data_IF_955941719265
#
_entry.id   IF_955941719265
#
_cell.length_a   1.000
_cell.length_b   1.000
_cell.length_c   1.000
_cell.angle_alpha   90.00
_cell.angle_beta   90.00
_cell.angle_gamma   90.00
#
_symmetry.space_group_name_H-M   'P 1'
#
loop_
_entity.id
_entity.type
_entity.pdbx_description
1 polymer ?
#
# COMPACT_ATOMS: atom_id res chain seq x y z
N UNK A 1 -29.01 -31.48 -66.59
CA UNK A 1 -28.84 -30.84 -65.44
C UNK A 1 -28.02 -31.78 -63.76
N UNK A 2 -27.75 -31.77 -63.78
CA UNK A 2 -27.03 -32.40 -62.74
C UNK A 2 -26.45 -30.63 -61.16
N UNK A 3 -27.21 -30.86 -60.19
CA UNK A 3 -27.23 -29.93 -59.08
C UNK A 3 -26.24 -30.19 -58.05
N UNK A 4 -24.90 -29.62 -58.43
CA UNK A 4 -23.71 -29.74 -57.26
C UNK A 4 -23.92 -29.06 -55.92
N UNK A 5 -23.95 -30.18 -55.10
CA UNK A 5 -24.39 -29.81 -53.70
C UNK A 5 -22.96 -29.09 -52.69
N UNK A 6 -23.51 -27.90 -52.38
CA UNK A 6 -21.90 -27.17 -51.44
C UNK A 6 -21.53 -27.76 -50.34
N UNK A 7 -20.30 -27.85 -50.39
CA UNK A 7 -19.61 -28.85 -49.59
C UNK A 7 -19.68 -27.48 -48.31
N UNK A 8 -20.23 -28.09 -47.20
CA UNK A 8 -20.41 -27.09 -45.92
C UNK A 8 -18.81 -26.94 -44.99
N UNK A 9 -18.37 -25.73 -44.44
CA UNK A 9 -16.91 -25.95 -44.21
C UNK A 9 -16.82 -26.94 -42.92
N UNK A 10 -15.82 -27.61 -42.59
CA UNK A 10 -15.61 -28.64 -41.19
C UNK A 10 -15.18 -27.57 -40.47
N UNK A 11 -16.42 -27.90 -39.55
CA UNK A 11 -15.97 -26.60 -38.03
C UNK A 11 -15.08 -27.42 -37.07
N UNK A 12 -13.44 -26.76 -36.97
CA UNK A 12 -12.95 -27.49 -36.42
C UNK A 12 -13.11 -27.20 -34.76
N UNK A 13 -13.78 -28.27 -34.31
CA UNK A 13 -13.89 -28.44 -32.81
C UNK A 13 -12.59 -28.42 -31.45
N UNK A 14 -12.27 -27.58 -30.89
CA UNK A 14 -11.54 -28.11 -29.88
C UNK A 14 -11.79 -28.04 -28.81
N UNK A 15 -11.37 -29.50 -28.53
CA UNK A 15 -11.78 -30.05 -27.06
C UNK A 15 -11.03 -29.80 -26.03
N UNK A 16 -10.79 -28.72 -25.49
CA UNK A 16 -10.43 -28.41 -24.33
C UNK A 16 -10.22 -28.56 -22.73
N UNK A 17 -9.31 -29.55 -21.82
CA UNK A 17 -9.94 -30.25 -20.83
C UNK A 17 -10.27 -29.74 -20.05
N UNK A 18 -11.21 -29.71 -19.04
CA UNK A 18 -11.61 -29.40 -18.03
C UNK A 18 -10.44 -29.08 -17.36
N UNK A 19 -9.85 -29.39 -16.69
CA UNK A 19 -8.32 -29.25 -15.45
C UNK A 19 -7.60 -28.34 -16.47
N UNK A 20 -7.25 -28.30 -18.29
CA UNK A 20 -6.31 -27.34 -18.69
C UNK A 20 -7.23 -26.12 -18.90
N UNK A 21 -8.08 -25.75 -18.92
CA UNK A 21 -9.09 -24.48 -18.42
C UNK A 21 -9.09 -24.12 -17.22
N UNK A 22 -9.52 -24.90 -16.50
CA UNK A 22 -9.17 -24.36 -14.37
C UNK A 22 -7.41 -23.78 -14.81
N UNK A 23 -6.36 -24.88 -15.07
CA UNK A 23 -5.02 -24.36 -14.76
C UNK A 23 -4.49 -23.08 -15.58
N UNK A 24 -5.48 -22.67 -16.88
CA UNK A 24 -5.20 -21.55 -17.43
C UNK A 24 -5.53 -20.19 -16.72
N UNK A 25 -6.43 -20.56 -16.33
CA UNK A 25 -7.42 -19.53 -14.97
C UNK A 25 -6.72 -19.19 -14.46
N UNK A 26 -6.34 -20.06 -13.66
CA UNK A 26 -5.22 -19.94 -12.59
C UNK A 26 -4.12 -19.33 -12.59
N UNK A 27 -3.14 -19.39 -13.80
CA UNK A 27 -2.34 -19.23 -14.47
C UNK A 27 -2.33 -17.65 -14.73
N UNK A 28 -2.88 -17.45 -15.72
CA UNK A 28 -3.46 -16.09 -16.03
C UNK A 28 -3.97 -15.28 -14.40
N UNK A 29 -4.88 -15.44 -13.48
CA UNK A 29 -5.45 -14.73 -12.46
C UNK A 29 -3.94 -14.47 -11.39
N UNK A 30 -2.94 -15.54 -10.92
CA UNK A 30 -1.81 -15.60 -10.14
C UNK A 30 -0.68 -15.30 -11.14
N UNK A 31 -0.69 -15.24 -12.86
CA UNK A 31 0.46 -14.73 -13.21
C UNK A 31 0.13 -13.37 -13.58
N UNK A 32 -0.91 -12.64 -13.48
CA UNK A 32 -1.18 -11.13 -13.63
C UNK A 32 -0.74 -10.84 -12.63
N UNK A 33 -0.67 -10.97 -11.12
CA UNK A 33 -0.68 -10.75 -9.72
C UNK A 33 0.55 -10.92 -9.41
N UNK A 34 1.74 -12.36 -9.80
CA UNK A 34 2.69 -12.25 -10.02
C UNK A 34 3.32 -11.13 -10.69
N UNK A 35 3.65 -11.09 -11.43
CA UNK A 35 4.22 -9.82 -12.77
C UNK A 35 4.12 -9.00 -12.28
N UNK A 36 2.86 -8.37 -11.58
CA UNK A 36 2.66 -7.10 -11.13
C UNK A 36 3.90 -6.59 -9.96
N UNK A 37 3.66 -7.88 -8.94
CA UNK A 37 4.39 -7.90 -8.18
C UNK A 37 5.70 -7.58 -8.31
N UNK A 38 6.29 -8.94 -9.10
CA UNK A 38 7.96 -8.77 -9.73
C UNK A 38 8.48 -7.32 -10.27
N UNK A 39 7.54 -6.67 -10.88
CA UNK A 39 7.54 -5.77 -11.20
C UNK A 39 7.50 -4.37 -10.84
N UNK A 40 7.34 -4.57 -9.58
CA UNK A 40 7.16 -3.93 -8.35
C UNK A 40 5.98 -2.17 -8.63
N UNK A 41 5.20 -2.90 -9.80
CA UNK A 41 3.59 -1.79 -9.81
C UNK A 41 3.09 -2.06 -8.95
N UNK A 42 2.90 -3.57 -8.26
CA UNK A 42 1.93 -3.44 -6.79
C UNK A 42 2.29 -4.17 -5.58
N UNK A 43 2.30 -3.96 -4.62
CA UNK A 43 2.66 -4.74 -3.48
C UNK A 43 0.96 -4.70 -2.40
N UNK A 44 0.63 -5.86 -2.38
CA UNK A 44 -0.19 -6.01 -0.87
C UNK A 44 0.07 -5.38 0.70
N UNK A 45 1.00 -5.20 1.16
CA UNK A 45 1.55 -4.76 2.16
C UNK A 45 1.29 -3.00 1.96
N UNK A 46 0.72 -2.20 2.26
CA UNK A 46 0.94 -1.18 2.73
C UNK A 46 1.75 -0.20 2.81
N UNK A 47 2.54 -1.25 4.11
CA UNK A 47 3.19 -1.01 4.86
C UNK A 47 4.96 -1.16 4.56
N UNK A 48 4.99 -2.24 3.28
CA UNK A 48 6.14 -2.46 2.43
C UNK A 48 6.14 -1.54 1.34
N UNK A 49 7.32 -1.19 1.26
CA UNK A 49 8.18 -0.75 -0.07
C UNK A 49 8.22 -1.97 -1.61
N UNK A 50 7.68 -1.70 -2.68
CA UNK A 50 7.75 -2.72 -3.37
C UNK A 50 8.99 -3.53 -3.64
N UNK A 51 10.37 -3.05 -3.26
CA UNK A 51 11.46 -4.17 -3.08
C UNK A 51 11.28 -5.14 -1.54
N UNK A 52 10.18 -5.12 -0.72
CA UNK A 52 9.87 -5.85 0.45
C UNK A 52 10.48 -5.20 1.86
N UNK A 53 11.42 -3.91 1.31
CA UNK A 53 12.03 -3.47 2.80
C UNK A 53 10.77 -2.75 3.19
N UNK A 54 10.30 -1.89 4.52
CA UNK A 54 9.67 -1.23 5.12
C UNK A 54 8.99 -0.01 3.93
N UNK A 55 8.31 0.44 4.96
CA UNK A 55 7.74 1.75 4.01
C UNK A 55 8.58 2.84 4.64
N UNK A 56 9.60 3.45 4.25
CA UNK A 56 9.65 4.90 4.89
C UNK A 56 9.01 5.95 4.07
N UNK A 57 9.24 7.11 5.65
CA UNK A 57 8.66 8.27 4.93
C UNK A 57 9.63 8.88 3.93
N UNK A 58 8.97 9.37 3.18
CA UNK A 58 10.01 10.48 2.25
C UNK A 58 10.66 11.61 2.94
N UNK A 59 9.92 12.04 4.33
CA UNK A 59 9.58 13.80 4.93
C UNK A 59 9.50 14.74 3.94
N UNK A 60 8.91 14.48 2.94
CA UNK A 60 8.19 15.10 1.53
C UNK A 60 7.04 15.46 1.58
N UNK A 61 5.83 14.59 2.16
CA UNK A 61 4.39 15.02 1.54
C UNK A 61 3.96 14.31 3.57
N UNK A 62 3.42 15.18 4.12
CA UNK A 62 2.56 14.95 5.52
C UNK A 62 1.31 13.82 5.13
N UNK A 63 0.90 14.09 3.72
CA UNK A 63 -0.20 13.06 3.40
C UNK A 63 0.55 11.39 3.69
N UNK A 64 1.67 11.15 4.14
CA UNK A 64 2.35 9.95 4.05
C UNK A 64 2.14 8.93 4.58
N UNK A 65 2.07 10.30 5.95
CA UNK A 65 2.19 9.48 7.44
C UNK A 65 0.94 8.74 7.43
N UNK A 66 0.89 7.59 8.27
CA UNK A 66 -0.50 6.63 8.32
C UNK A 66 -0.27 6.34 9.85
N UNK A 67 -1.48 6.12 10.13
CA UNK A 67 -1.73 5.88 11.88
C UNK A 67 -0.48 4.66 12.39
N UNK A 68 -0.25 3.59 11.23
CA UNK A 68 0.19 2.73 11.80
C UNK A 68 1.68 2.72 11.98
N UNK A 69 1.91 3.56 11.47
CA UNK A 69 3.58 3.94 11.75
C UNK A 69 4.00 4.58 12.90
N UNK A 70 5.06 4.18 13.74
CA UNK A 70 5.62 4.80 14.64
C UNK A 70 6.06 6.78 14.94
N UNK A 71 5.83 6.81 16.25
CA UNK A 71 6.52 8.50 16.25
C UNK A 71 7.81 8.51 15.54
N UNK A 72 9.20 7.22 16.03
CA UNK A 72 10.08 7.58 15.60
C UNK A 72 10.48 7.81 13.92
N UNK A 73 9.43 6.79 13.03
CA UNK A 73 9.75 7.22 11.49
C UNK A 73 9.26 8.69 11.17
N UNK A 74 8.46 9.32 12.05
CA UNK A 74 8.34 10.91 11.65
C UNK A 74 8.88 11.53 11.96
N UNK A 75 9.49 11.30 13.57
CA UNK A 75 10.67 12.17 14.04
C UNK A 75 12.27 12.18 13.43
N UNK A 76 12.04 10.81 12.66
CA UNK A 76 13.56 10.65 11.77
C UNK A 76 13.15 11.32 10.60
N UNK A 77 12.09 11.14 9.54
CA UNK A 77 11.70 11.37 8.14
C UNK A 77 11.76 12.96 8.01
N UNK A 78 10.88 13.84 9.55
CA UNK A 78 10.93 15.31 9.02
C UNK A 78 11.69 15.74 10.06
N UNK A 79 12.89 15.20 10.42
CA UNK A 79 14.06 15.56 11.33
C UNK A 79 13.58 16.85 12.24
N UNK A 80 12.50 16.14 12.93
CA UNK A 80 11.95 17.64 14.20
C UNK A 80 12.34 16.69 15.23
N UNK A 81 12.41 17.55 16.47
CA UNK A 81 12.77 17.42 17.39
C UNK A 81 11.88 16.78 18.22
N UNK A 82 12.30 15.62 19.08
CA UNK A 82 10.46 14.77 20.16
C UNK A 82 10.19 15.31 21.00
N UNK A 83 11.13 16.14 21.77
CA UNK A 83 10.17 17.09 22.44
C UNK A 83 9.56 17.84 22.22
N UNK A 84 9.57 18.74 20.80
CA UNK A 84 9.07 19.84 20.36
C UNK A 84 7.30 19.15 19.78
N UNK A 85 7.72 18.00 19.23
CA UNK A 85 6.16 16.77 19.21
C UNK A 85 5.32 16.49 20.32
N UNK A 86 6.00 16.26 21.03
CA UNK A 86 5.31 15.75 22.32
C UNK A 86 4.85 17.00 23.29
N UNK A 87 5.24 18.31 23.47
CA UNK A 87 4.66 19.23 24.08
C UNK A 87 3.30 19.82 22.89
N UNK A 88 3.47 19.90 21.62
CA UNK A 88 2.16 19.98 20.50
C UNK A 88 1.03 19.52 20.98
N UNK A 89 1.34 18.00 21.37
CA UNK A 89 0.16 17.09 21.79
C UNK A 89 -0.08 16.57 22.55
N UNK A 90 0.55 16.97 23.90
CA UNK A 90 0.24 16.89 25.23
C UNK A 90 0.48 15.31 25.33
N UNK A 91 2.01 14.77 24.53
CA UNK A 91 2.01 12.93 24.45
C UNK A 91 2.72 13.00 26.20
N UNK A 92 2.52 11.79 26.89
CA UNK A 92 3.12 11.95 27.62
C UNK A 92 4.46 11.22 27.80
N UNK A 93 5.37 12.01 28.77
CA UNK A 93 6.70 11.82 28.19
C UNK A 93 7.54 10.34 28.28
N UNK A 94 6.67 9.31 28.79
CA UNK A 94 6.84 8.57 29.02
C UNK A 94 6.18 7.21 28.02
N UNK A 95 5.68 7.98 26.57
CA UNK A 95 5.60 7.11 25.78
C UNK A 95 6.69 6.69 24.67
N UNK A 96 6.83 5.58 24.82
CA UNK A 96 8.08 4.99 23.87
C UNK A 96 7.91 5.92 22.33
N UNK A 97 9.12 5.94 21.73
CA UNK A 97 8.92 7.03 20.12
C UNK A 97 8.67 5.53 19.43
N UNK A 98 8.84 4.18 19.26
CA UNK A 98 8.19 3.35 19.17
C UNK A 98 6.79 2.36 19.05
N UNK A 99 6.42 3.86 19.75
CA UNK A 99 4.63 3.54 20.18
C UNK A 99 4.31 3.39 18.68
N UNK A 100 2.81 3.04 18.17
CA UNK A 100 2.46 3.21 16.66
C UNK A 100 1.22 4.64 16.99
N UNK A 101 1.18 5.84 15.96
CA UNK A 101 0.41 7.28 15.94
C UNK A 101 -1.32 6.84 16.34
N UNK A 102 -1.44 5.15 15.43
CA UNK A 102 -2.90 5.33 16.19
C UNK A 102 -3.34 5.13 17.49
N UNK A 103 -2.36 4.78 18.55
CA UNK A 103 -2.28 4.02 19.79
C UNK A 103 -2.04 5.17 20.56
N UNK A 104 -1.42 6.68 20.32
CA UNK A 104 -1.75 8.16 20.55
C UNK A 104 -2.96 8.65 20.92
N UNK A 105 -3.54 8.25 19.97
CA UNK A 105 -5.57 9.08 20.15
C UNK A 105 -5.89 8.29 21.38
N UNK A 106 -5.69 7.39 22.18
CA UNK A 106 -6.03 6.63 23.79
C UNK A 106 -5.52 7.52 24.23
N UNK A 107 -4.12 8.03 24.17
CA UNK A 107 -3.17 8.73 25.52
C UNK A 107 -3.04 10.02 25.43
N UNK A 108 -3.40 10.73 24.29
CA UNK A 108 -3.09 11.88 24.23
C UNK A 108 -4.55 12.61 23.50
N UNK A 109 -5.55 13.21 24.11
CA UNK A 109 -6.63 13.75 23.69
C UNK A 109 -6.76 14.57 22.35
N UNK A 110 -5.86 15.30 22.66
CA UNK A 110 -5.22 16.73 21.42
C UNK A 110 -4.81 15.85 20.04
N UNK A 111 -4.31 15.01 20.20
CA UNK A 111 -3.39 14.55 18.81
C UNK A 111 -4.64 13.12 18.01
N UNK A 112 -4.27 13.50 17.08
CA UNK A 112 -5.25 12.96 15.87
C UNK A 112 -3.89 12.60 14.43
N UNK A 113 -3.96 11.43 13.81
CA UNK A 113 -2.73 11.55 12.64
C UNK A 113 -3.32 12.66 11.85
N UNK A 114 -4.83 13.16 11.32
CA UNK A 114 -4.86 14.64 10.64
C UNK A 114 -3.97 15.78 11.42
N UNK A 115 -4.46 16.31 12.26
CA UNK A 115 -4.02 17.25 13.33
C UNK A 115 -2.71 17.00 13.25
N UNK A 116 -1.59 16.03 13.20
CA UNK A 116 0.02 15.82 13.19
C UNK A 116 0.16 15.94 11.70
N UNK A 117 -0.46 15.68 10.35
CA UNK A 117 -0.18 16.06 9.18
C UNK A 117 -0.21 17.88 8.62
N UNK A 118 -0.95 18.29 9.52
CA UNK A 118 -1.62 19.58 9.48
C UNK A 118 0.01 20.69 9.83
N UNK A 119 -0.09 19.98 11.54
CA UNK A 119 1.04 20.97 11.83
C UNK A 119 2.28 20.50 11.09
N UNK A 120 2.78 19.35 10.27
CA UNK A 120 3.69 18.75 9.67
C UNK A 120 3.69 20.22 8.68
N UNK A 121 2.76 20.40 8.04
CA UNK A 121 2.82 20.93 6.39
C UNK A 121 3.03 22.48 7.19
N UNK A 122 2.49 22.91 8.05
CA UNK A 122 2.74 24.71 8.95
C UNK A 122 3.99 24.64 8.75
N UNK A 123 5.04 23.63 9.37
CA UNK A 123 6.55 23.70 9.99
C UNK A 123 7.05 24.22 8.62
N UNK A 124 6.95 23.61 7.28
CA UNK A 124 7.34 23.74 6.28
C UNK A 124 6.83 25.03 5.15
N UNK A 125 6.02 25.92 5.78
CA UNK A 125 5.67 27.14 5.07
C UNK A 125 6.95 28.18 5.10
N UNK A 126 7.59 28.73 4.31
CA UNK A 126 8.63 29.26 4.48
C UNK A 126 8.57 30.91 4.95
#
# INVERSE_FOLDING_TARGET
MTTSNPTAPARRSLHVPGLAYAALILALFFGSIGGAQFAGLWSVSGKLSPDGAPLELSGADPAEVKGWMTIQAVLDAYHIDQAALYDQFNIPAETPPSTALKDLEALAPDFSVTALREWLAAQRAP
#
